data_IF_398122475701
#
_entry.id   IF_398122475701
#
_cell.length_a   1.000
_cell.length_b   1.000
_cell.length_c   1.000
_cell.angle_alpha   90.00
_cell.angle_beta   90.00
_cell.angle_gamma   90.00
#
_symmetry.space_group_name_H-M   'P 1'
#
loop_
_entity.id
_entity.type
_entity.pdbx_description
1 polymer ?
#
# COMPACT_ATOMS: atom_id res chain seq x y z
N UNK A 1 15.66 -17.03 1.58
CA UNK A 1 14.85 -15.60 1.86
C UNK A 1 13.45 -15.64 0.08
N UNK A 2 12.24 -15.19 0.19
CA UNK A 2 11.92 -14.90 -1.13
C UNK A 2 12.23 -14.59 -2.09
N UNK A 3 12.21 -14.27 -3.45
CA UNK A 3 12.54 -13.64 -4.38
C UNK A 3 11.18 -12.68 -5.07
N UNK A 4 10.98 -12.37 -6.11
CA UNK A 4 9.86 -11.79 -6.63
C UNK A 4 9.35 -12.26 -7.09
N UNK A 5 9.74 -13.63 -7.83
CA UNK A 5 8.92 -14.42 -8.41
C UNK A 5 8.14 -15.62 -7.48
N UNK A 6 8.77 -15.70 -6.90
CA UNK A 6 8.01 -16.91 -5.59
C UNK A 6 7.24 -15.31 -4.49
N UNK A 7 7.17 -14.26 -4.65
CA UNK A 7 6.52 -13.30 -3.67
C UNK A 7 5.02 -13.25 -4.37
N UNK A 8 5.57 -13.06 -5.95
CA UNK A 8 4.10 -13.05 -7.06
C UNK A 8 2.99 -14.07 -7.40
N UNK A 9 4.52 -15.40 -7.30
CA UNK A 9 3.65 -16.73 -7.55
C UNK A 9 2.56 -16.63 -6.44
N UNK A 10 3.21 -16.36 -5.55
CA UNK A 10 2.18 -16.58 -3.48
C UNK A 10 1.18 -15.44 -3.64
N UNK A 11 0.95 -14.62 -4.23
CA UNK A 11 -0.17 -13.74 -4.38
C UNK A 11 -1.14 -14.64 -4.97
N UNK A 12 -0.47 -14.23 -6.55
CA UNK A 12 -1.36 -15.01 -7.18
C UNK A 12 -1.69 -16.42 -7.06
N UNK A 13 -1.61 -17.32 -7.03
CA UNK A 13 -1.53 -18.73 -6.16
C UNK A 13 -2.99 -18.65 -4.82
N UNK A 14 -2.90 -16.90 -4.19
CA UNK A 14 -3.83 -16.98 -3.07
C UNK A 14 -5.17 -16.23 -3.52
N UNK A 15 -5.05 -15.50 -4.76
CA UNK A 15 -5.93 -15.26 -5.44
C UNK A 15 -6.80 -15.81 -6.07
N UNK A 16 -6.52 -16.87 -6.49
CA UNK A 16 -6.64 -18.12 -7.47
C UNK A 16 -7.45 -19.27 -6.35
N UNK A 17 -7.51 -19.10 -4.85
CA UNK A 17 -7.96 -19.53 -3.93
C UNK A 17 -7.39 -21.39 -3.72
N UNK A 18 -5.81 -20.98 -4.03
CA UNK A 18 -5.34 -22.32 -4.21
C UNK A 18 -4.04 -22.27 -3.16
N UNK A 19 -3.62 -21.16 -2.25
CA UNK A 19 -3.28 -21.29 -0.95
C UNK A 19 -3.68 -20.44 -0.61
N UNK A 20 -3.44 -20.56 0.92
CA UNK A 20 -4.23 -19.78 2.20
C UNK A 20 -3.41 -17.97 2.00
N UNK A 21 -4.26 -17.17 2.76
CA UNK A 21 -4.23 -15.87 2.42
C UNK A 21 -2.95 -15.09 3.60
N UNK A 22 -3.02 -15.83 4.13
CA UNK A 22 -1.91 -15.01 5.43
C UNK A 22 -0.81 -15.64 5.47
N UNK A 23 -0.56 -17.00 4.67
CA UNK A 23 0.98 -17.60 4.06
C UNK A 23 1.12 -16.74 3.28
N UNK A 24 0.46 -16.44 1.91
CA UNK A 24 0.75 -15.50 0.52
C UNK A 24 1.19 -14.20 1.31
N UNK A 25 0.59 -13.49 2.35
CA UNK A 25 0.80 -12.38 2.84
C UNK A 25 2.30 -12.14 3.62
N UNK A 26 2.32 -13.17 4.55
CA UNK A 26 3.49 -13.84 4.84
C UNK A 26 5.31 -13.62 4.02
N UNK A 27 5.00 -14.45 2.92
CA UNK A 27 5.92 -14.33 2.21
C UNK A 27 6.31 -13.05 1.24
N UNK A 28 5.33 -12.35 1.12
CA UNK A 28 5.36 -11.08 0.37
C UNK A 28 6.21 -10.19 1.40
N UNK A 29 6.09 -10.16 2.86
CA UNK A 29 6.36 -9.01 3.60
C UNK A 29 7.56 -10.09 3.90
N UNK A 30 8.16 -10.96 4.09
CA UNK A 30 9.10 -11.63 4.09
C UNK A 30 10.41 -11.21 3.27
N UNK A 31 9.88 -11.40 1.50
CA UNK A 31 10.24 -10.72 0.46
C UNK A 31 10.76 -9.11 0.67
N UNK A 32 9.97 -8.45 1.52
CA UNK A 32 10.31 -6.89 1.20
C UNK A 32 11.32 -6.47 2.43
N UNK A 33 11.60 -7.68 3.29
CA UNK A 33 12.65 -7.46 4.47
C UNK A 33 14.02 -7.24 3.95
N UNK A 34 14.05 -8.06 2.45
CA UNK A 34 15.31 -7.70 2.01
C UNK A 34 15.30 -7.11 0.44
N UNK A 35 14.07 -6.36 0.38
CA UNK A 35 14.09 -5.52 -0.94
C UNK A 35 13.23 -4.34 -0.10
N UNK A 36 14.02 -3.54 0.37
CA UNK A 36 13.00 -2.27 0.97
C UNK A 36 11.87 -1.02 -0.08
N UNK A 37 12.70 -1.63 -1.06
CA UNK A 37 12.43 -0.62 -2.41
C UNK A 37 11.10 -0.98 -3.21
N UNK A 38 10.39 -1.87 -1.99
CA UNK A 38 9.35 -2.68 -2.97
C UNK A 38 7.99 -2.39 -2.06
N UNK A 39 8.34 -1.71 -1.04
CA UNK A 39 7.07 -1.40 0.04
C UNK A 39 5.75 -1.27 -0.41
N UNK A 40 5.56 -0.54 -1.90
CA UNK A 40 4.02 0.29 -1.95
C UNK A 40 3.58 -1.11 -3.44
N UNK A 41 4.56 -1.98 -4.00
CA UNK A 41 4.17 -3.37 -4.15
C UNK A 41 3.73 -4.18 -3.84
N UNK A 42 4.57 -4.86 -2.17
CA UNK A 42 4.13 -5.57 -1.54
C UNK A 42 2.74 -5.21 -0.82
N UNK A 43 2.72 -3.89 -0.33
CA UNK A 43 1.31 -2.78 0.07
C UNK A 43 0.34 -3.30 -0.88
N UNK A 44 0.71 -3.30 -1.93
CA UNK A 44 -0.82 -3.39 -2.85
C UNK A 44 -1.41 -5.34 -2.93
N UNK A 45 -0.20 -5.81 -2.94
CA UNK A 45 -0.35 -7.26 -3.03
C UNK A 45 -1.00 -7.52 -1.53
N UNK A 46 -0.93 -7.06 -0.09
CA UNK A 46 -1.45 -6.69 0.69
C UNK A 46 -3.10 -6.50 0.77
N UNK A 47 -3.32 -5.83 -0.06
CA UNK A 47 -4.76 -5.07 -0.17
C UNK A 47 -5.33 -5.98 -1.10
N UNK A 48 -4.72 -6.23 -2.40
CA UNK A 48 -5.25 -7.34 -3.23
C UNK A 48 -5.89 -8.41 -2.43
N UNK A 49 -5.03 -8.69 -1.65
CA UNK A 49 -5.15 -10.21 -0.61
C UNK A 49 -6.35 -10.22 0.30
N UNK A 50 -6.49 -9.04 0.41
CA UNK A 50 -7.71 -8.42 1.84
C UNK A 50 -6.80 -7.58 2.85
N UNK A 51 -5.44 -8.45 3.46
CA UNK A 51 -5.23 -7.73 4.47
C UNK A 51 -4.90 -6.40 4.09
N UNK A 52 -5.30 -5.25 4.63
CA UNK A 52 -5.63 -3.93 4.70
C UNK A 52 -4.90 -3.42 5.68
N UNK A 53 -4.72 -4.07 6.75
CA UNK A 53 -4.05 -3.77 8.35
C UNK A 53 -2.28 -3.82 8.06
N UNK A 54 -2.10 -4.83 7.22
CA UNK A 54 -0.68 -5.24 6.86
C UNK A 54 -0.36 -4.03 5.69
N UNK A 55 -1.18 -3.84 5.03
CA UNK A 55 -1.14 -2.11 4.26
C UNK A 55 -0.60 -1.00 4.98
N UNK A 56 -1.78 -0.78 5.64
CA UNK A 56 -1.49 0.45 6.34
C UNK A 56 0.16 0.50 7.27
N UNK A 57 0.00 -1.00 8.15
CA UNK A 57 1.62 -0.90 8.55
C UNK A 57 2.77 -0.45 7.48
N UNK A 58 2.60 -0.86 6.26
CA UNK A 58 3.54 -0.63 5.19
C UNK A 58 3.45 0.83 4.96
N UNK A 59 2.57 1.27 4.46
CA UNK A 59 2.20 2.80 3.96
C UNK A 59 2.89 3.51 5.00
N UNK A 60 2.73 3.40 6.73
CA UNK A 60 2.79 4.38 7.55
C UNK A 60 4.26 4.00 7.82
N UNK A 61 5.15 2.81 7.50
CA UNK A 61 6.69 2.51 7.23
C UNK A 61 6.83 3.63 5.98
N UNK A 62 6.83 3.42 5.23
CA UNK A 62 7.04 3.68 3.98
C UNK A 62 7.39 5.66 4.10
N UNK A 63 6.17 6.09 4.25
CA UNK A 63 5.66 7.40 4.00
C UNK A 63 6.47 8.39 5.34
N UNK A 64 6.11 7.63 6.68
CA UNK A 64 6.53 8.57 8.12
C UNK A 64 7.35 7.83 8.69
N UNK A 65 8.33 7.18 8.21
CA UNK A 65 9.49 5.97 9.10
C UNK A 65 8.91 5.36 9.88
N UNK A 66 8.19 4.81 10.36
CA UNK A 66 6.89 4.52 11.48
C UNK A 66 6.68 2.99 11.53
N UNK A 67 6.85 2.52 12.76
CA UNK A 67 6.75 1.27 13.14
C UNK A 67 7.44 0.66 12.52
N UNK A 68 6.67 -1.06 12.48
CA UNK A 68 7.79 -2.44 12.23
C UNK A 68 8.52 -2.22 10.67
N UNK A 69 7.90 -1.37 10.35
CA UNK A 69 8.53 -1.00 8.36
C UNK A 69 9.45 0.37 8.93
N UNK A 70 9.57 1.01 9.43
CA UNK A 70 10.23 2.10 9.33
C UNK A 70 11.20 2.05 8.38
N UNK A 71 12.13 1.20 8.45
CA UNK A 71 13.36 0.97 7.37
C UNK A 71 12.97 0.82 6.34
N UNK A 72 11.73 1.20 5.90
CA UNK A 72 11.31 1.01 4.09
C UNK A 72 11.48 2.06 3.48
N UNK A 73 11.23 3.05 4.44
CA UNK A 73 11.16 4.94 4.45
C UNK A 73 12.18 4.82 2.97
N UNK A 74 11.96 5.49 2.37
CA UNK A 74 12.89 6.45 1.31
C UNK A 74 13.43 7.22 2.06
N UNK A 75 14.69 7.98 2.00
CA UNK A 75 15.41 8.97 2.58
C UNK A 75 14.65 10.37 2.63
N UNK A 76 14.80 11.35 3.40
CA UNK A 76 13.90 12.58 3.60
C UNK A 76 14.17 13.15 2.00
N UNK A 77 12.77 13.71 1.33
CA UNK A 77 13.66 14.61 0.38
C UNK A 77 13.71 13.88 -0.80
N UNK A 78 13.30 12.51 -0.93
CA UNK A 78 13.53 11.45 -1.77
C UNK A 78 12.32 12.56 -3.60
N UNK A 79 12.59 12.75 -4.40
CA UNK A 79 11.38 13.30 -5.35
C UNK A 79 11.01 12.31 -5.80
N UNK A 80 11.73 10.84 -5.73
CA UNK A 80 10.55 9.58 -5.73
C UNK A 80 9.86 9.09 -5.19
N UNK A 81 9.26 9.72 -4.08
CA UNK A 81 8.62 9.26 -3.21
C UNK A 81 7.18 9.46 -3.55
N UNK A 82 6.90 8.28 -4.37
CA UNK A 82 5.26 8.33 -5.15
C UNK A 82 4.39 8.07 -4.15
N UNK A 83 3.00 9.52 -4.63
CA UNK A 83 2.07 9.04 -3.94
C UNK A 83 0.80 8.56 -4.78
N UNK A 84 1.38 8.27 -6.46
CA UNK A 84 0.23 8.00 -7.41
C UNK A 84 -0.01 6.37 -6.86
N UNK A 85 0.60 5.48 -6.56
CA UNK A 85 0.39 4.19 -6.12
C UNK A 85 -0.78 4.11 -5.08
N UNK A 86 -1.48 5.36 -4.09
CA UNK A 86 -2.48 5.29 -3.19
C UNK A 86 -3.65 4.93 -4.26
N UNK A 87 -3.74 5.69 -5.00
CA UNK A 87 -4.72 5.72 -6.15
C UNK A 87 -4.69 4.76 -7.52
N UNK A 88 -3.67 3.42 -7.29
CA UNK A 88 -3.84 2.48 -8.44
C UNK A 88 -5.25 1.22 -7.67
N UNK A 89 -5.77 0.75 -8.82
CA UNK A 89 -6.94 -0.24 -8.50
C UNK A 89 -6.47 -0.99 -7.39
N UNK A 90 -5.57 -1.54 -7.54
CA UNK A 90 -5.49 -2.53 -6.67
C UNK A 90 -5.15 -1.89 -5.08
N UNK A 91 -5.30 -0.66 -4.63
CA UNK A 91 -5.59 0.02 -3.45
C UNK A 91 -6.73 0.40 -3.13
N UNK A 92 -8.10 0.02 -3.82
CA UNK A 92 -9.13 0.55 -4.19
C UNK A 92 -9.85 0.13 -2.96
N UNK A 93 -9.31 -0.81 -2.35
CA UNK A 93 -10.14 -1.28 -1.03
C UNK A 93 -9.52 -0.32 -0.05
N UNK A 94 -8.63 -0.07 0.58
CA UNK A 94 -8.71 1.36 1.09
C UNK A 94 -9.23 2.60 1.30
N UNK A 95 -9.72 2.97 0.09
CA UNK A 95 -10.30 4.15 -0.22
C UNK A 95 -11.57 4.45 1.10
N UNK A 96 -12.21 3.05 0.90
CA UNK A 96 -13.48 2.82 1.68
C UNK A 96 -13.13 2.81 3.86
N UNK A 97 -11.42 2.93 3.49
CA UNK A 97 -11.47 2.77 4.82
C UNK A 97 -11.29 3.90 5.69
N UNK A 98 -11.41 4.64 6.87
CA UNK A 98 -11.47 5.49 7.88
C UNK A 98 -9.97 5.80 7.82
N UNK A 99 -8.88 4.89 8.45
CA UNK A 99 -7.44 4.93 7.79
C UNK A 99 -6.80 5.72 6.87
N UNK A 100 -7.33 5.97 5.33
CA UNK A 100 -7.46 6.13 4.32
C UNK A 100 -7.01 7.58 4.49
N UNK A 101 -8.28 8.29 4.92
CA UNK A 101 -8.75 9.97 5.08
C UNK A 101 -7.42 10.54 6.18
N UNK A 102 -6.87 9.81 7.23
CA UNK A 102 -5.75 9.86 8.22
C UNK A 102 -4.32 9.84 7.39
N UNK A 103 -4.14 8.81 6.77
CA UNK A 103 -3.15 8.55 5.56
C UNK A 103 -2.30 9.86 5.10
N UNK A 104 -4.18 10.33 4.11
CA UNK A 104 -3.81 11.41 3.34
C UNK A 104 -3.54 12.61 3.77
N UNK A 105 -4.32 12.99 5.02
CA UNK A 105 -4.01 14.08 5.39
C UNK A 105 -2.81 14.35 6.53
N UNK A 106 -2.14 13.26 6.72
CA UNK A 106 -0.73 12.74 7.19
C UNK A 106 0.10 13.36 6.21
N UNK A 107 0.02 12.77 4.82
CA UNK A 107 1.23 12.56 3.91
C UNK A 107 1.05 14.22 3.75
N UNK A 108 -0.16 14.99 3.72
CA UNK A 108 -0.23 16.44 2.87
C UNK A 108 -1.31 16.90 1.77
N UNK A 109 -2.13 15.32 1.43
CA UNK A 109 -3.05 15.99 0.18
C UNK A 109 -4.02 16.21 0.49
N UNK A 110 -4.80 15.97 1.33
CA UNK A 110 -5.91 16.76 1.85
C UNK A 110 -5.95 18.43 2.11
N UNK A 111 -4.71 18.66 2.52
CA UNK A 111 -4.21 20.29 2.52
C UNK A 111 -3.93 20.55 0.77
N UNK A 112 -3.58 19.51 0.49
CA UNK A 112 -2.98 20.07 -1.34
C UNK A 112 -4.17 20.69 -1.82
N UNK A 113 -5.29 19.57 -1.93
CA UNK A 113 -6.34 19.48 -2.31
C UNK A 113 -7.58 20.56 -2.02
N UNK A 114 -8.29 20.66 -0.76
CA UNK A 114 -8.33 21.87 -0.21
C UNK A 114 -7.79 23.65 -0.60
N UNK A 115 -6.43 23.72 -0.92
CA UNK A 115 -6.00 24.84 -1.44
C UNK A 115 -5.85 24.45 -2.99
N UNK A 116 -5.68 23.64 -3.69
CA UNK A 116 -5.77 23.63 -5.15
C UNK A 116 -7.63 23.54 -5.55
N UNK A 117 -8.65 23.59 -4.78
CA UNK A 117 -9.62 23.49 -5.03
C UNK A 117 -9.96 22.35 -5.84
N UNK A 118 -9.48 21.32 -5.47
CA UNK A 118 -9.45 20.26 -6.32
C UNK A 118 -10.02 18.90 -5.64
N UNK A 119 -10.97 18.33 -6.60
CA UNK A 119 -11.63 17.25 -6.01
C UNK A 119 -11.19 15.89 -6.49
N UNK A 120 -10.32 14.91 -5.79
CA UNK A 120 -9.74 13.71 -6.30
C UNK A 120 -10.72 12.99 -6.95
N UNK A 121 -10.49 12.06 -7.90
CA UNK A 121 -11.25 10.96 -8.26
C UNK A 121 -12.13 9.79 -7.84
N UNK A 122 -10.79 9.17 -6.74
CA UNK A 122 -11.22 7.83 -6.04
C UNK A 122 -12.51 8.57 -4.87
N UNK A 123 -12.73 10.19 -4.68
CA UNK A 123 -13.51 10.67 -4.10
C UNK A 123 -14.92 10.72 -4.98
N UNK A 124 -15.02 10.35 -6.05
CA UNK A 124 -16.02 10.64 -7.07
C UNK A 124 -16.96 9.05 -7.33
N UNK A 125 -15.67 8.05 -6.96
CA UNK A 125 -15.69 6.98 -7.18
C UNK A 125 -16.87 5.79 -5.95
N UNK A 126 -18.12 7.06 -5.61
CA UNK A 126 -19.27 6.70 -5.43
C UNK A 126 -19.83 5.53 -6.19
N UNK A 127 -20.01 5.51 -7.72
CA UNK A 127 -20.48 5.49 -8.71
C UNK A 127 -19.87 3.83 -9.10
N UNK A 128 -20.93 3.10 -8.05
CA UNK A 128 -21.19 1.96 -8.73
C UNK A 128 -20.01 0.76 -9.24
N UNK A 129 -19.44 -0.25 -8.25
CA UNK A 129 -19.87 -1.71 -8.43
C UNK A 129 -20.13 -2.36 -7.47
#
# INVERSE_FOLDING_TARGET
MPDLIVAATATAKALAGQVNVARAVGINLDYLRSNPGRALSVAQACVALGDVSSAFALLDGYYFGAGPWAPVSPPAGDPDRQTDALFQPPMAALWRDRRFDRLLARVGLTHYWQQSATRPDYRRANLAV
#
